data_IF_935701978810
#
_entry.id   IF_935701978810
#
_cell.length_a   1.000
_cell.length_b   1.000
_cell.length_c   1.000
_cell.angle_alpha   90.00
_cell.angle_beta   90.00
_cell.angle_gamma   90.00
#
_symmetry.space_group_name_H-M   'P 1'
#
loop_
_entity.id
_entity.type
_entity.pdbx_description
1 polymer ?
#
# COMPACT_ATOMS: atom_id res chain seq x y z
N UNK A 1 7.25 8.75 27.51
CA UNK A 1 5.77 8.88 27.08
C UNK A 1 5.15 8.07 26.12
N UNK A 2 3.91 7.12 26.57
CA UNK A 2 3.18 6.16 25.91
C UNK A 2 2.93 6.75 24.31
N UNK A 3 2.91 6.69 23.27
CA UNK A 3 2.62 7.15 21.97
C UNK A 3 0.70 7.05 21.96
N UNK A 4 0.18 7.80 21.44
CA UNK A 4 -1.47 7.69 21.34
C UNK A 4 -1.49 6.34 20.13
N UNK A 5 -2.02 5.29 20.71
CA UNK A 5 -2.98 4.78 19.79
C UNK A 5 -3.97 5.18 19.10
N UNK A 6 -3.77 4.65 17.41
CA UNK A 6 -4.98 5.05 16.55
C UNK A 6 -6.53 4.49 17.08
N UNK A 7 -7.44 5.11 16.97
CA UNK A 7 -8.79 4.78 17.50
C UNK A 7 -8.82 4.40 15.93
N UNK A 8 -9.59 2.96 16.11
CA UNK A 8 -10.10 2.29 15.29
C UNK A 8 -11.31 2.89 14.21
N UNK A 9 -12.02 3.27 13.08
CA UNK A 9 -13.44 3.57 13.03
C UNK A 9 -14.18 2.20 13.11
N UNK A 10 -15.86 2.79 13.39
CA UNK A 10 -17.13 1.77 13.26
C UNK A 10 -16.40 0.22 12.37
N UNK A 11 -16.77 -0.58 13.18
CA UNK A 11 -16.44 -2.13 12.57
C UNK A 11 -15.26 -2.49 12.18
N UNK A 12 -14.20 -1.40 12.61
CA UNK A 12 -12.66 -2.01 12.10
C UNK A 12 -12.30 -2.73 13.54
N UNK A 13 -11.48 -3.71 13.48
CA UNK A 13 -11.26 -4.34 14.69
C UNK A 13 -9.66 -4.57 14.55
N UNK A 14 -8.84 -4.80 15.37
CA UNK A 14 -7.42 -5.30 15.12
C UNK A 14 -7.69 -6.29 15.42
N UNK A 15 -6.24 -6.78 15.15
CA UNK A 15 -5.86 -8.34 15.14
C UNK A 15 -4.35 -8.58 14.73
N UNK A 16 -3.94 -10.07 15.19
CA UNK A 16 -2.43 -10.39 15.05
C UNK A 16 -2.52 -11.26 13.67
N UNK A 17 -1.28 -11.14 13.17
CA UNK A 17 -0.72 -11.93 12.41
C UNK A 17 0.46 -12.45 12.67
N UNK A 18 0.39 -13.96 12.13
CA UNK A 18 2.18 -14.88 12.84
C UNK A 18 2.50 -14.71 10.96
N UNK A 19 3.88 -13.69 11.07
CA UNK A 19 4.77 -13.82 10.12
C UNK A 19 6.16 -14.63 10.16
N UNK A 20 5.65 -15.94 10.80
CA UNK A 20 6.39 -17.04 10.50
C UNK A 20 7.45 -16.25 11.74
N UNK A 21 6.41 -16.74 13.09
CA UNK A 21 6.83 -16.60 14.49
C UNK A 21 7.19 -15.34 15.02
N UNK A 22 7.09 -13.95 13.95
CA UNK A 22 6.61 -12.67 14.06
C UNK A 22 5.17 -12.14 14.13
N UNK A 23 5.19 -11.73 15.21
CA UNK A 23 3.61 -11.46 15.32
C UNK A 23 3.53 -9.60 14.57
N UNK A 24 3.23 -9.04 13.78
CA UNK A 24 2.47 -8.25 13.30
C UNK A 24 1.01 -7.77 13.71
N UNK A 25 0.67 -6.86 13.96
CA UNK A 25 -0.70 -6.10 14.27
C UNK A 25 -1.32 -5.38 13.02
N UNK A 26 -2.61 -5.91 12.83
CA UNK A 26 -3.38 -5.27 11.66
C UNK A 26 -4.86 -4.52 12.42
N UNK A 27 -5.21 -3.93 11.22
CA UNK A 27 -7.00 -3.19 11.33
C UNK A 27 -7.41 -4.28 10.40
N UNK A 28 -8.47 -4.70 10.78
CA UNK A 28 -9.54 -5.45 9.70
C UNK A 28 -10.81 -5.07 9.50
N UNK A 29 -11.14 -4.79 8.84
CA UNK A 29 -12.86 -4.86 8.78
C UNK A 29 -12.95 -5.48 7.29
N UNK A 30 -14.22 -6.11 7.95
CA UNK A 30 -15.39 -7.22 7.12
C UNK A 30 -16.49 -6.93 6.50
N UNK A 31 -16.87 -7.25 5.60
CA UNK A 31 -18.31 -6.69 4.89
C UNK A 31 -19.74 -7.39 5.78
N UNK A 32 -20.25 -6.61 6.00
CA UNK A 32 -21.67 -7.21 6.67
C UNK A 32 -22.46 -8.16 5.78
N UNK A 33 -22.45 -9.22 6.30
CA UNK A 33 -23.09 -10.60 5.64
C UNK A 33 -22.84 -11.33 4.77
N UNK A 34 -21.41 -12.00 4.91
CA UNK A 34 -21.04 -13.04 4.27
C UNK A 34 -19.59 -13.13 3.46
N UNK A 35 -19.12 -14.19 2.53
CA UNK A 35 -18.04 -14.33 2.20
C UNK A 35 -17.53 -13.00 1.12
N UNK A 36 -16.58 -12.25 2.16
CA UNK A 36 -15.89 -11.35 0.74
C UNK A 36 -15.81 -11.48 -0.79
N UNK A 37 -16.26 -10.61 -1.78
CA UNK A 37 -15.25 -10.54 -2.90
C UNK A 37 -14.39 -10.40 -2.99
N UNK A 38 -13.18 -10.05 -2.43
CA UNK A 38 -12.02 -10.42 -2.18
C UNK A 38 -11.05 -9.61 -0.76
N UNK A 39 -9.81 -9.95 -0.61
CA UNK A 39 -9.63 -8.98 0.24
C UNK A 39 -8.00 -8.09 -0.36
N UNK A 40 -9.01 -6.92 0.23
CA UNK A 40 -7.96 -5.63 0.04
C UNK A 40 -6.61 -5.37 1.17
N UNK A 41 -5.52 -6.06 0.99
CA UNK A 41 -3.84 -5.91 1.81
C UNK A 41 -3.53 -4.60 1.63
N UNK A 42 -3.81 -3.44 2.60
CA UNK A 42 -3.32 -2.53 2.83
C UNK A 42 -1.78 -2.54 3.37
N UNK A 43 -0.69 -1.39 2.59
CA UNK A 43 0.50 -1.79 3.38
C UNK A 43 0.81 -0.18 3.28
N UNK A 44 1.38 0.27 4.27
CA UNK A 44 1.52 1.42 5.18
C UNK A 44 2.84 1.88 4.14
N UNK A 45 3.53 3.62 4.23
CA UNK A 45 4.43 4.13 3.63
C UNK A 45 5.79 3.84 4.67
N UNK A 46 6.60 4.72 4.64
CA UNK A 46 7.62 4.46 5.69
C UNK A 46 7.10 5.26 6.72
N UNK A 47 7.86 5.65 7.83
CA UNK A 47 7.58 6.13 8.85
C UNK A 47 5.63 6.40 9.28
N UNK A 48 4.64 5.46 9.43
CA UNK A 48 3.58 5.51 9.14
C UNK A 48 3.08 4.21 10.22
N UNK A 49 1.61 3.53 10.15
CA UNK A 49 1.09 2.64 10.72
C UNK A 49 -0.08 2.19 9.80
N UNK A 50 -0.49 1.04 10.23
CA UNK A 50 -2.18 0.95 9.62
C UNK A 50 -2.93 1.32 9.61
N UNK A 51 -3.41 2.77 10.64
CA UNK A 51 -4.01 3.56 10.95
C UNK A 51 -4.43 4.77 9.59
N UNK A 52 -2.55 4.94 8.78
CA UNK A 52 -2.62 5.74 7.96
C UNK A 52 -4.13 5.26 6.43
N UNK A 53 -4.61 4.26 6.61
CA UNK A 53 -5.88 3.59 5.75
C UNK A 53 -7.39 3.67 6.36
N UNK A 54 -7.14 4.17 7.56
CA UNK A 54 -8.10 4.67 8.89
C UNK A 54 -8.19 5.58 9.57
N UNK A 55 -7.81 6.62 8.53
CA UNK A 55 -7.87 8.13 8.74
C UNK A 55 -9.37 8.78 9.75
N UNK A 56 -9.81 9.31 10.83
CA UNK A 56 -10.71 9.71 11.02
C UNK A 56 -10.85 11.50 10.87
N UNK A 57 -9.96 12.20 9.88
CA UNK A 57 -10.41 13.51 10.02
C UNK A 57 -11.13 13.66 9.46
N UNK A 58 -11.99 12.82 8.26
CA UNK A 58 -13.27 12.77 7.67
C UNK A 58 -14.16 11.53 7.27
N UNK A 59 -15.01 11.66 7.72
CA UNK A 59 -16.47 10.55 8.14
C UNK A 59 -15.88 9.56 6.61
N UNK A 60 -16.04 10.16 5.23
CA UNK A 60 -15.44 9.03 4.44
C UNK A 60 -14.24 8.80 3.63
N UNK A 61 -13.43 9.01 4.90
CA UNK A 61 -11.19 8.57 4.58
C UNK A 61 -11.17 7.29 4.47
N UNK A 62 -11.73 7.10 5.25
CA UNK A 62 -11.38 5.21 6.01
C UNK A 62 -11.25 4.51 4.47
N UNK A 63 -9.75 3.45 3.80
CA UNK A 63 -10.37 2.74 2.97
C UNK A 63 -11.24 1.35 3.65
N UNK A 64 -10.99 1.16 5.25
CA UNK A 64 -11.43 0.41 5.65
C UNK A 64 -12.60 0.00 5.84
N UNK A 65 -13.37 0.94 6.22
CA UNK A 65 -14.97 1.26 6.06
C UNK A 65 -15.60 1.33 4.66
N UNK A 66 -14.56 1.82 3.43
CA UNK A 66 -15.28 1.94 2.47
C UNK A 66 -15.14 0.85 1.35
N UNK A 67 -14.11 0.05 1.42
CA UNK A 67 -13.94 -1.44 1.43
C UNK A 67 -14.93 -2.42 1.44
N UNK A 68 -14.94 -2.34 2.64
CA UNK A 68 -16.26 -3.35 3.62
C UNK A 68 -17.10 -3.12 3.24
N UNK A 69 -17.76 -1.79 2.82
CA UNK A 69 -19.12 -1.92 2.50
C UNK A 69 -19.25 -1.57 1.35
N UNK A 70 -18.69 -2.04 0.30
CA UNK A 70 -18.38 -2.50 -1.29
C UNK A 70 -17.94 -4.48 -1.19
N UNK A 71 -18.22 -4.88 -0.54
CA UNK A 71 -18.02 -6.22 0.02
C UNK A 71 -17.12 -6.87 0.17
N UNK A 72 -15.70 -5.78 0.50
CA UNK A 72 -14.27 -6.56 0.01
C UNK A 72 -13.88 -6.77 1.46
N UNK A 73 -13.35 -7.84 2.51
CA UNK A 73 -12.09 -7.60 3.46
C UNK A 73 -10.97 -6.67 3.04
N UNK A 74 -10.87 -5.51 4.35
CA UNK A 74 -9.69 -4.62 4.05
C UNK A 74 -9.16 -5.06 4.95
N UNK A 75 -7.46 -5.30 4.94
CA UNK A 75 -6.21 -5.52 6.37
C UNK A 75 -5.33 -4.93 5.89
N UNK A 76 -5.42 -3.90 7.16
CA UNK A 76 -4.07 -2.73 6.96
C UNK A 76 -3.37 -3.63 7.75
N UNK A 77 -2.08 -3.89 7.32
CA UNK A 77 -0.54 -4.70 7.91
C UNK A 77 -0.23 -3.39 8.60
N UNK A 78 0.42 -3.43 9.80
CA UNK A 78 1.73 -3.15 10.59
C UNK A 78 2.71 -3.56 9.72
N UNK A 79 3.84 -2.91 9.07
CA UNK A 79 4.86 -3.42 8.32
C UNK A 79 6.09 -4.07 9.63
N UNK A 80 6.83 -4.79 9.22
CA UNK A 80 8.12 -5.38 10.31
C UNK A 80 8.67 -4.26 10.63
N UNK A 81 8.84 -4.21 12.08
CA UNK A 81 9.56 -2.87 12.82
C UNK A 81 8.51 -1.34 13.16
N UNK A 82 6.86 -2.17 12.79
CA UNK A 82 6.94 -1.28 13.34
C UNK A 82 5.71 -1.60 14.35
N UNK A 83 4.90 -1.09 15.27
CA UNK A 83 3.77 -1.34 15.96
C UNK A 83 4.21 -2.44 17.12
N UNK A 84 3.32 -3.53 16.73
CA UNK A 84 3.47 -4.80 17.77
C UNK A 84 5.23 -5.55 17.49
N UNK A 85 5.72 -5.34 16.47
CA UNK A 85 6.94 -5.92 15.83
C UNK A 85 8.20 -4.97 16.38
N UNK A 86 7.67 -3.83 16.91
CA UNK A 86 9.14 -2.84 16.63
C UNK A 86 10.11 -3.09 17.83
N UNK A 87 9.00 -3.59 18.62
CA UNK A 87 10.70 -3.95 20.04
C UNK A 87 11.17 -5.39 19.96
N UNK A 88 11.08 -6.28 18.84
CA UNK A 88 11.78 -6.99 18.67
C UNK A 88 12.27 -7.22 17.21
N UNK A 89 11.97 -5.78 16.42
CA UNK A 89 12.78 -5.73 15.18
C UNK A 89 13.18 -3.99 15.09
N UNK A 90 14.03 -3.61 16.17
CA UNK A 90 14.06 -1.99 16.26
C UNK A 90 14.77 -1.48 15.20
N UNK A 91 15.42 -2.16 14.18
CA UNK A 91 16.28 -1.73 13.08
C UNK A 91 15.25 -1.66 11.92
N UNK A 92 14.43 -2.51 12.10
CA UNK A 92 13.36 -2.84 11.17
C UNK A 92 13.59 -3.99 10.03
N UNK A 93 13.67 -4.35 9.35
CA UNK A 93 13.74 -5.73 7.74
C UNK A 93 14.14 -4.94 6.95
N UNK A 94 15.44 -5.52 6.34
CA UNK A 94 15.35 -5.06 4.59
C UNK A 94 14.28 -5.58 4.18
N UNK A 95 13.94 -4.92 2.68
CA UNK A 95 13.42 -4.78 1.84
C UNK A 95 12.59 -6.48 1.14
N UNK A 96 13.41 -7.06 1.28
CA UNK A 96 13.20 -8.58 0.87
C UNK A 96 13.08 -9.61 2.26
N UNK A 97 13.19 -9.38 3.21
CA UNK A 97 12.91 -9.60 4.65
C UNK A 97 11.49 -9.07 4.84
N UNK A 98 10.76 -7.82 4.31
CA UNK A 98 9.69 -7.51 4.61
C UNK A 98 8.41 -7.99 3.66
N UNK A 99 8.96 -8.16 2.40
CA UNK A 99 8.53 -9.10 1.66
C UNK A 99 8.21 -10.61 2.04
N UNK A 100 9.07 -11.23 2.61
CA UNK A 100 9.07 -12.82 3.04
C UNK A 100 7.95 -12.96 4.52
N UNK A 101 8.32 -11.67 5.27
CA UNK A 101 7.55 -11.29 6.75
C UNK A 101 5.72 -10.94 5.68
N UNK A 102 5.53 -10.46 5.20
CA UNK A 102 4.26 -10.45 4.27
C UNK A 102 3.66 -11.20 3.76
N UNK A 103 4.34 -12.08 2.62
CA UNK A 103 3.94 -13.23 2.84
C UNK A 103 3.47 -14.50 3.68
N UNK A 104 4.56 -14.42 4.44
CA UNK A 104 3.83 -15.44 5.85
C UNK A 104 2.74 -14.92 6.27
N UNK A 105 2.12 -13.40 6.74
CA UNK A 105 1.39 -13.15 7.24
C UNK A 105 0.31 -13.50 6.92
N UNK A 106 0.25 -12.83 5.18
CA UNK A 106 -0.79 -13.29 3.93
C UNK A 106 -1.28 -14.51 4.09
N UNK A 107 -0.03 -15.51 4.59
CA UNK A 107 -0.30 -17.16 4.41
C UNK A 107 -1.34 -17.20 5.57
N UNK A 108 -0.71 -16.93 7.05
CA UNK A 108 -1.51 -16.93 8.12
C UNK A 108 -3.01 -16.16 7.97
N UNK A 109 -2.97 -15.31 7.25
CA UNK A 109 -4.47 -14.44 7.33
C UNK A 109 -5.40 -15.78 6.70
N UNK A 110 -5.10 -15.97 5.42
CA UNK A 110 -5.94 -16.89 4.43
C UNK A 110 -6.27 -18.37 5.10
N UNK A 111 -5.35 -18.75 6.25
CA UNK A 111 -5.27 -20.11 6.58
C UNK A 111 -6.51 -20.30 7.55
N UNK A 112 -7.17 -18.83 7.64
CA UNK A 112 -7.83 -18.38 9.13
C UNK A 112 -9.33 -17.83 8.72
N UNK A 113 -9.15 -17.18 7.39
CA UNK A 113 -10.21 -16.12 6.69
C UNK A 113 -10.47 -16.29 5.39
N UNK A 114 -11.69 -16.14 5.42
CA UNK A 114 -12.37 -16.15 3.51
C UNK A 114 -11.54 -15.41 2.76
N UNK A 115 -11.18 -15.03 1.83
CA UNK A 115 -10.34 -14.64 1.18
C UNK A 115 -10.83 -14.19 -0.15
N UNK A 116 -12.30 -14.64 -0.84
CA UNK A 116 -13.13 -14.78 -1.88
C UNK A 116 -12.38 -14.93 -2.73
N UNK A 117 -12.46 -14.10 -3.90
CA UNK A 117 -11.98 -14.04 -5.20
C UNK A 117 -10.06 -14.13 -4.93
N UNK A 118 -9.45 -14.01 -4.04
CA UNK A 118 -8.11 -13.95 -3.68
C UNK A 118 -7.75 -12.63 -2.67
N UNK A 119 -6.53 -12.16 -3.19
CA UNK A 119 -5.97 -10.88 -2.70
C UNK A 119 -5.43 -10.07 -3.54
N UNK A 120 -5.94 -8.18 -2.92
CA UNK A 120 -5.14 -7.59 -3.71
C UNK A 120 -4.30 -6.54 -2.48
N UNK A 121 -3.04 -6.00 -3.62
CA UNK A 121 -2.20 -5.18 -2.88
C UNK A 121 -2.54 -3.99 -3.20
N UNK A 122 -2.49 -2.96 -2.02
CA UNK A 122 -2.99 -1.75 -2.10
C UNK A 122 -2.03 -0.99 -1.16
N UNK A 123 -1.12 -0.23 -1.63
CA UNK A 123 0.33 -0.26 -0.70
C UNK A 123 0.70 1.14 -1.39
N UNK A 124 1.25 1.90 -0.23
CA UNK A 124 1.66 3.50 -0.31
C UNK A 124 3.09 3.63 -0.71
N UNK A 125 3.79 4.39 -1.12
CA UNK A 125 5.11 4.70 -1.06
C UNK A 125 6.37 3.58 -0.78
N UNK A 126 7.05 3.21 0.57
CA UNK A 126 7.90 2.28 1.05
C UNK A 126 6.94 1.28 0.63
N UNK A 127 5.60 0.97 1.50
CA UNK A 127 4.97 0.11 1.10
C UNK A 127 4.66 -0.50 -0.18
N UNK A 128 4.66 0.39 -1.44
CA UNK A 128 4.51 0.10 -2.35
C UNK A 128 6.11 -1.11 -2.76
N UNK A 129 7.01 -0.78 -2.79
CA UNK A 129 8.37 -1.26 -2.66
C UNK A 129 7.99 -2.97 -2.19
N UNK A 130 7.91 -3.02 -1.35
CA UNK A 130 7.49 -4.13 -0.43
C UNK A 130 6.71 -5.10 -1.26
N UNK A 131 5.40 -4.56 -1.17
CA UNK A 131 4.09 -5.40 -2.76
C UNK A 131 4.78 -5.32 -3.60
N UNK A 132 5.28 -4.80 -4.60
CA UNK A 132 6.32 -5.12 -6.10
C UNK A 132 7.07 -6.37 -5.41
N UNK A 133 7.82 -6.44 -4.33
CA UNK A 133 9.02 -7.38 -4.22
C UNK A 133 8.29 -8.67 -3.92
N UNK A 134 7.11 -8.39 -3.26
CA UNK A 134 6.97 -9.75 -3.04
C UNK A 134 5.74 -10.25 -3.88
N UNK A 135 5.80 -9.46 -4.95
CA UNK A 135 4.98 -10.08 -6.05
C UNK A 135 6.02 -10.60 -7.29
N UNK A 136 6.71 -9.92 -7.18
CA UNK A 136 7.68 -10.45 -7.83
C UNK A 136 8.62 -11.66 -8.40
N UNK A 137 9.11 -12.31 -6.65
CA UNK A 137 9.88 -12.53 -5.83
C UNK A 137 9.41 -14.19 -5.78
N UNK A 138 7.70 -14.49 -4.69
CA UNK A 138 7.23 -15.22 -4.43
C UNK A 138 6.03 -14.66 -4.33
N UNK A 139 5.01 -14.34 -5.49
CA UNK A 139 3.91 -13.69 -5.14
C UNK A 139 2.42 -14.28 -4.25
N UNK A 140 2.41 -13.71 -3.15
CA UNK A 140 1.30 -14.59 -2.18
C UNK A 140 0.29 -15.18 -3.25
N UNK A 141 -0.45 -16.36 -2.27
CA UNK A 141 -1.50 -17.09 -3.40
C UNK A 141 -2.80 -16.32 -3.47
N UNK A 142 -2.98 -16.62 -5.05
CA UNK A 142 -4.31 -15.94 -5.95
C UNK A 142 -4.25 -14.63 -5.76
N UNK A 143 -2.91 -14.12 -6.06
CA UNK A 143 -2.63 -12.09 -6.11
C UNK A 143 -3.44 -11.82 -7.17
N UNK A 144 -4.42 -11.18 -7.33
CA UNK A 144 -5.46 -10.84 -8.10
C UNK A 144 -4.74 -9.44 -8.95
N UNK A 145 -3.80 -8.20 -8.21
CA UNK A 145 -3.23 -7.26 -8.51
C UNK A 145 -2.95 -6.49 -7.89
N UNK A 146 -1.81 -5.35 -8.11
CA UNK A 146 -1.49 -4.14 -7.21
C UNK A 146 -1.95 -2.91 -7.56
N UNK A 147 -2.71 -2.29 -6.82
CA UNK A 147 -2.34 -0.55 -6.85
C UNK A 147 -1.27 -0.22 -6.02
N UNK A 148 -0.56 0.64 -6.72
CA UNK A 148 0.70 1.50 -5.67
C UNK A 148 0.79 3.18 -5.88
N UNK A 149 0.60 3.81 -4.51
CA UNK A 149 0.33 5.06 -4.95
C UNK A 149 2.13 5.76 -3.90
N UNK A 150 2.34 7.19 -4.90
CA UNK A 150 3.78 7.42 -4.24
C UNK A 150 4.86 6.66 -4.27
N UNK A 151 5.09 6.10 -5.09
CA UNK A 151 6.19 5.14 -5.53
C UNK A 151 6.62 4.79 -7.06
N UNK A 152 8.21 5.23 -7.38
CA UNK A 152 8.54 5.99 -8.37
C UNK A 152 9.61 4.57 -8.80
N UNK A 153 10.25 5.32 -9.83
CA UNK A 153 11.73 4.60 -10.35
C UNK A 153 12.80 5.48 -10.24
N UNK A 154 12.33 6.81 -10.41
CA UNK A 154 13.66 7.45 -10.74
C UNK A 154 13.12 8.84 -9.43
N UNK A 155 14.36 9.52 -8.51
CA UNK A 155 13.70 10.49 -7.32
C UNK A 155 13.69 11.51 -8.12
N UNK A 156 12.56 12.60 -7.48
CA UNK A 156 12.77 13.77 -7.72
C UNK A 156 14.10 14.44 -7.02
N UNK A 157 14.40 14.23 -5.86
CA UNK A 157 15.31 14.49 -4.95
C UNK A 157 16.78 14.04 -5.17
N UNK A 158 18.19 14.79 -4.79
CA UNK A 158 19.17 14.14 -4.82
C UNK A 158 19.01 13.28 -3.96
N UNK A 159 20.04 12.29 -3.62
CA UNK A 159 20.34 11.09 -2.96
C UNK A 159 20.79 11.65 -1.51
N UNK A 160 21.31 12.88 -1.18
CA UNK A 160 21.43 13.54 0.04
C UNK A 160 20.29 13.97 1.16
N UNK A 161 19.37 14.35 -0.34
CA UNK A 161 17.99 14.59 0.18
C UNK A 161 16.93 13.44 1.04
N UNK A 162 17.12 12.24 0.67
CA UNK A 162 16.03 11.36 0.94
C UNK A 162 16.24 10.61 2.66
N UNK A 163 15.15 10.30 2.82
CA UNK A 163 14.79 10.02 4.58
C UNK A 163 15.94 9.39 4.98
N UNK A 164 16.32 9.45 6.27
CA UNK A 164 17.91 9.23 6.48
C UNK A 164 18.81 10.13 6.75
N UNK A 165 19.04 11.11 5.76
CA UNK A 165 19.46 12.67 5.75
C UNK A 165 19.24 13.34 6.75
N UNK A 166 20.02 14.10 7.51
CA UNK A 166 20.06 15.31 8.42
C UNK A 166 18.13 16.53 8.38
N UNK A 167 18.04 16.21 7.24
CA UNK A 167 16.61 17.35 6.89
C UNK A 167 15.15 16.58 7.41
N UNK A 168 14.59 16.61 8.18
CA UNK A 168 13.51 16.45 8.55
C UNK A 168 12.57 17.45 8.62
N UNK A 169 12.85 18.82 8.56
CA UNK A 169 11.39 19.92 7.26
C UNK A 169 11.54 19.52 6.51
N UNK A 170 12.73 19.49 5.67
CA UNK A 170 12.81 19.08 4.00
C UNK A 170 12.07 17.89 3.74
N UNK A 171 12.01 16.47 4.60
CA UNK A 171 10.91 15.80 4.87
C UNK A 171 9.34 15.67 4.47
N UNK A 172 9.49 16.55 5.68
CA UNK A 172 7.87 17.10 5.62
C UNK A 172 7.14 17.37 4.95
N UNK A 173 8.00 18.47 4.38
CA UNK A 173 7.35 19.49 3.01
C UNK A 173 7.52 18.33 1.49
N UNK A 174 7.65 17.64 1.59
CA UNK A 174 8.02 16.81 0.64
C UNK A 174 6.69 15.57 0.94
N UNK A 175 6.60 15.17 2.20
CA UNK A 175 5.47 14.26 2.36
C UNK A 175 3.95 14.68 2.56
N UNK A 176 4.07 15.99 2.96
CA UNK A 176 2.96 16.52 3.00
C UNK A 176 2.64 17.34 1.86
N UNK A 177 3.29 18.24 1.40
CA UNK A 177 2.75 19.49 0.32
C UNK A 177 1.75 20.31 0.86
N UNK A 178 0.98 21.07 0.13
CA UNK A 178 0.20 22.37 0.71
C UNK A 178 -0.44 21.49 1.74
N UNK A 179 -0.73 22.18 2.94
CA UNK A 179 -1.65 21.65 3.90
C UNK A 179 -2.69 21.94 3.76
N UNK A 180 -3.07 22.81 3.30
CA UNK A 180 -4.89 22.96 2.44
C UNK A 180 -5.24 21.44 1.46
N UNK A 181 -4.82 20.71 1.42
CA UNK A 181 -4.90 19.32 0.95
C UNK A 181 -5.44 18.40 1.90
N UNK A 182 -5.80 18.94 2.75
CA UNK A 182 -5.49 18.02 4.15
C UNK A 182 -6.93 17.99 4.66
N UNK A 183 -7.39 17.33 5.48
CA UNK A 183 -8.99 17.74 6.10
C UNK A 183 -8.25 18.67 7.91
N UNK A 184 -8.99 19.74 8.35
CA UNK A 184 -7.85 19.83 9.45
C UNK A 184 -7.89 18.95 10.81
N UNK A 185 -8.71 17.87 10.75
CA UNK A 185 -8.30 17.20 11.72
C UNK A 185 -7.23 16.37 11.54
N UNK A 186 -6.78 15.91 10.10
CA UNK A 186 -5.39 15.22 9.75
C UNK A 186 -4.34 15.45 10.65
N UNK A 187 -3.82 16.36 11.33
CA UNK A 187 -2.67 16.61 11.67
C UNK A 187 -2.48 16.29 13.06
N UNK A 188 -3.95 15.92 13.70
CA UNK A 188 -4.16 15.16 15.25
C UNK A 188 -4.05 14.41 15.04
N UNK A 189 -5.07 13.68 13.89
CA UNK A 189 -4.92 12.33 13.93
C UNK A 189 -3.38 11.66 13.63
N UNK A 190 -2.79 12.41 12.83
CA UNK A 190 -1.36 11.78 12.82
C UNK A 190 -0.35 11.42 13.27
N UNK A 191 -0.59 12.08 14.86
CA UNK A 191 0.35 11.69 15.98
C UNK A 191 -0.11 10.21 16.32
N UNK A 192 -1.09 9.71 16.21
CA UNK A 192 -1.31 8.14 16.68
C UNK A 192 -0.92 7.63 15.11
N UNK A 193 -0.87 7.88 13.94
CA UNK A 193 -0.35 7.17 13.19
C UNK A 193 0.90 7.59 12.26
N UNK A 194 1.82 8.57 13.02
CA UNK A 194 3.00 8.89 12.55
C UNK A 194 4.33 7.66 13.08
N UNK A 195 5.04 7.21 12.95
CA UNK A 195 6.35 6.16 13.73
C UNK A 195 7.55 7.03 13.22
N UNK A 196 8.24 6.27 13.84
CA UNK A 196 9.87 6.47 14.11
C UNK A 196 10.19 5.75 12.29
N UNK A 197 10.90 6.00 11.42
CA UNK A 197 11.48 5.04 10.64
C UNK A 197 12.62 4.05 10.42
N UNK A 198 12.08 2.59 10.95
CA UNK A 198 13.33 1.66 10.83
C UNK A 198 14.37 2.34 10.31
N UNK A 199 15.59 1.78 10.78
CA UNK A 199 17.24 2.35 10.02
C UNK A 199 17.51 1.40 9.03
N UNK A 200 16.90 0.08 8.66
CA UNK A 200 17.50 -0.38 7.49
C UNK A 200 16.46 -0.06 6.29
N UNK A 201 15.31 0.51 6.64
CA UNK A 201 13.93 1.02 5.73
C UNK A 201 15.13 2.43 4.63
N UNK A 202 15.49 2.95 5.86
CA UNK A 202 16.65 4.19 5.16
C UNK A 202 17.84 3.66 4.54
N UNK A 203 18.36 2.96 4.87
CA UNK A 203 19.38 2.51 3.94
C UNK A 203 19.22 2.15 2.39
N UNK A 204 18.19 1.45 2.45
CA UNK A 204 17.31 0.74 1.13
C UNK A 204 16.79 1.79 0.39
N UNK A 205 16.64 3.07 0.64
CA UNK A 205 15.75 3.75 -0.39
C UNK A 205 16.60 4.55 -1.60
N UNK A 206 18.26 4.47 -1.28
CA UNK A 206 18.85 5.31 -2.64
C UNK A 206 19.37 4.23 -3.37
N UNK A 207 19.15 2.18 -3.04
CA UNK A 207 19.18 1.79 -4.02
C UNK A 207 17.98 1.05 -4.91
N UNK A 208 16.66 1.92 -4.47
CA UNK A 208 15.57 1.39 -4.81
C UNK A 208 15.44 1.65 -6.26
N UNK A 209 16.04 2.77 -7.24
CA UNK A 209 16.14 2.49 -8.52
C UNK A 209 16.97 1.49 -9.17
N UNK A 210 17.67 1.05 -8.53
CA UNK A 210 18.27 -0.34 -9.00
C UNK A 210 16.87 -1.63 -8.95
N UNK A 211 16.99 -1.73 -8.03
CA UNK A 211 16.28 -2.77 -7.09
C UNK A 211 14.54 -2.72 -8.30
N UNK A 212 14.19 -1.78 -8.40
CA UNK A 212 12.95 -1.60 -9.21
C UNK A 212 13.26 -2.25 -10.79
N UNK A 213 14.54 -1.98 -11.64
CA UNK A 213 14.51 -2.77 -13.36
C UNK A 213 14.58 -4.15 -12.88
N UNK A 214 14.93 -4.23 -11.59
CA UNK A 214 15.17 -6.17 -11.26
C UNK A 214 13.47 -6.68 -11.46
N UNK A 215 13.04 -5.46 -10.35
CA UNK A 215 11.85 -6.14 -9.48
C UNK A 215 10.74 -6.01 -10.66
N UNK A 216 10.42 -4.81 -11.18
CA UNK A 216 9.20 -4.87 -12.25
C UNK A 216 9.23 -5.74 -13.19
N UNK A 217 10.30 -6.21 -14.34
CA UNK A 217 9.92 -6.51 -15.50
C UNK A 217 9.26 -8.29 -14.97
N UNK A 218 9.60 -8.81 -13.29
CA UNK A 218 9.03 -9.88 -12.52
C UNK A 218 7.53 -10.04 -12.20
N UNK A 219 6.97 -8.78 -12.17
CA UNK A 219 5.56 -9.07 -11.42
C UNK A 219 4.61 -9.22 -12.84
N UNK A 220 3.66 -9.74 -12.28
CA UNK A 220 3.03 -10.93 -13.42
C UNK A 220 1.73 -10.86 -13.29
N UNK A 221 0.96 -9.80 -12.55
CA UNK A 221 -0.38 -9.55 -12.35
C UNK A 221 -0.27 -7.74 -12.95
N UNK A 222 -1.89 -7.84 -13.27
CA UNK A 222 -1.98 -6.41 -13.18
C UNK A 222 -1.61 -5.00 -12.08
N UNK A 223 -1.04 -4.05 -12.80
CA UNK A 223 -0.19 -3.32 -11.78
C UNK A 223 -1.15 -1.95 -11.96
N UNK A 224 -1.69 -0.91 -11.14
CA UNK A 224 -2.11 0.54 -11.24
C UNK A 224 -1.17 0.61 -10.56
N UNK A 225 -0.67 2.14 -11.11
CA UNK A 225 0.54 3.02 -10.16
C UNK A 225 -0.01 4.75 -10.20
N UNK A 226 -0.37 5.40 -9.32
CA UNK A 226 -1.10 6.67 -9.09
C UNK A 226 0.41 7.23 -7.77
N UNK A 227 0.11 8.83 -8.83
CA UNK A 227 0.91 10.00 -8.55
C UNK A 227 -0.04 11.03 -7.84
N UNK A 228 0.49 11.60 -6.83
CA UNK A 228 -0.41 12.98 -6.35
C UNK A 228 0.41 13.98 -7.53
N UNK A 229 -0.99 14.56 -7.65
CA UNK A 229 -0.15 16.18 -8.70
C UNK A 229 0.65 16.89 -7.69
N UNK A 230 0.85 16.84 -6.84
CA UNK A 230 1.77 17.60 -5.45
C UNK A 230 2.98 16.91 -5.35
N UNK A 231 2.96 15.10 -5.88
CA UNK A 231 4.25 14.51 -5.76
C UNK A 231 5.58 14.96 -5.78
N UNK A 232 6.52 14.92 -4.93
CA UNK A 232 7.91 15.54 -4.43
C UNK A 232 8.68 14.82 -4.57
N UNK A 233 8.51 13.42 -3.99
CA UNK A 233 9.61 12.33 -3.71
C UNK A 233 9.76 11.92 -5.49
N UNK A 234 9.04 11.55 -6.21
CA UNK A 234 9.63 10.74 -7.41
C UNK A 234 9.16 11.82 -8.68
N UNK A 235 9.69 11.65 -10.15
CA UNK A 235 9.83 12.41 -11.38
C UNK A 235 8.36 11.48 -11.45
N UNK A 236 7.23 12.26 -11.73
CA UNK A 236 5.79 11.83 -12.83
C UNK A 236 5.62 12.82 -13.60
N UNK A 237 6.73 13.26 -14.14
CA UNK A 237 6.42 13.65 -15.84
C UNK A 237 6.38 12.91 -16.90
N UNK A 238 5.36 13.06 -17.57
CA UNK A 238 4.97 12.48 -18.91
C UNK A 238 6.05 11.12 -19.38
N UNK A 239 7.43 11.67 -19.49
CA UNK A 239 8.62 11.02 -19.97
C UNK A 239 8.89 9.91 -18.76
N UNK A 240 8.76 10.04 -17.67
CA UNK A 240 8.91 9.52 -16.55
C UNK A 240 8.42 8.06 -16.00
N UNK A 241 7.08 8.51 -16.24
CA UNK A 241 5.75 7.95 -16.08
C UNK A 241 5.43 6.49 -17.45
N UNK A 242 5.66 7.04 -18.60
CA UNK A 242 5.81 6.01 -19.70
C UNK A 242 7.03 5.04 -19.59
N UNK A 243 8.26 5.76 -19.10
CA UNK A 243 9.66 5.12 -18.72
C UNK A 243 8.96 4.06 -17.58
N UNK A 244 8.34 4.54 -16.52
CA UNK A 244 8.28 3.51 -15.50
C UNK A 244 7.30 2.33 -15.66
N UNK A 245 6.32 2.76 -16.42
CA UNK A 245 5.45 1.55 -17.04
C UNK A 245 6.03 0.25 -18.10
N UNK A 246 6.66 0.87 -18.63
CA UNK A 246 7.45 -0.09 -19.83
C UNK A 246 8.47 -0.86 -19.12
N UNK A 247 8.81 -0.73 -18.04
CA UNK A 247 9.81 -1.56 -16.90
C UNK A 247 8.78 -2.87 -16.49
N UNK A 248 7.65 -2.33 -16.42
CA UNK A 248 6.61 -3.97 -15.93
C UNK A 248 6.20 -5.19 -17.31
N UNK A 249 7.45 -5.86 -17.97
CA UNK A 249 7.19 -6.59 -19.15
C UNK A 249 6.46 -7.63 -19.17
N UNK A 250 6.00 -8.15 -18.53
CA UNK A 250 5.45 -9.43 -17.55
C UNK A 250 4.17 -9.08 -16.86
N UNK A 251 4.19 -7.70 -16.78
CA UNK A 251 2.17 -7.34 -16.36
C UNK A 251 1.48 -7.63 -16.80
N UNK A 252 0.38 -8.03 -17.07
CA UNK A 252 -0.69 -8.42 -18.22
C UNK A 252 -1.30 -6.88 -18.96
N UNK A 253 -1.30 -6.26 -17.63
CA UNK A 253 -1.82 -4.54 -17.63
C UNK A 253 -1.15 -3.92 -16.80
N UNK A 254 -0.90 -2.81 -17.09
CA UNK A 254 -0.37 -1.77 -16.80
C UNK A 254 -0.67 -0.18 -16.95
N UNK A 255 -1.57 0.70 -15.71
CA UNK A 255 -2.02 1.55 -15.69
C UNK A 255 -1.40 2.72 -14.78
N UNK A 256 -0.99 3.70 -15.59
CA UNK A 256 0.13 4.93 -14.75
C UNK A 256 -0.99 5.96 -14.66
N UNK A 257 -1.56 7.02 -13.28
CA UNK A 257 -2.59 7.88 -13.30
C UNK A 257 -1.64 9.26 -12.29
N UNK A 258 -2.38 9.97 -12.45
CA UNK A 258 -2.21 11.18 -11.56
C UNK A 258 -3.34 11.54 -10.87
N UNK A 259 -3.52 11.90 -9.54
CA UNK A 259 -4.69 11.70 -8.56
C UNK A 259 -4.57 13.62 -8.32
N UNK A 260 -5.43 14.21 -8.85
CA UNK A 260 -5.52 15.41 -8.15
C UNK A 260 -6.20 16.21 -7.32
N UNK A 261 -5.61 17.17 -6.96
CA UNK A 261 -5.84 17.83 -5.44
C UNK A 261 -5.27 16.52 -4.33
N UNK A 262 -3.91 16.38 -4.43
CA UNK A 262 -3.72 15.20 -3.72
C UNK A 262 -2.02 15.48 -3.88
N UNK A 263 -1.32 15.41 -2.18
CA UNK A 263 -0.12 15.38 -1.51
C UNK A 263 0.60 13.95 -1.74
N UNK A 264 1.15 13.77 -1.28
CA UNK A 264 2.31 12.51 -1.03
C UNK A 264 1.33 11.38 -0.44
N UNK A 265 1.10 12.00 0.84
CA UNK A 265 0.31 11.95 1.82
C UNK A 265 -1.36 10.75 1.06
N UNK A 266 -1.09 10.48 0.10
CA UNK A 266 -2.38 10.57 -0.60
C UNK A 266 -4.42 9.80 0.38
N UNK A 267 -4.14 8.93 1.14
CA UNK A 267 -4.71 8.44 2.08
C UNK A 267 -5.28 9.46 3.12
N UNK A 268 -4.22 10.45 3.49
CA UNK A 268 -4.97 11.46 4.29
C UNK A 268 -5.58 12.53 3.79
N UNK A 269 -5.41 12.75 2.66
CA UNK A 269 -5.91 13.94 1.85
C UNK A 269 -7.32 13.75 1.57
N UNK A 270 -7.77 14.97 1.11
CA UNK A 270 -8.95 15.71 1.18
C UNK A 270 -9.64 14.67 -0.45
N UNK A 271 -8.90 13.91 -1.39
CA UNK A 271 -8.58 13.37 -2.70
C UNK A 271 -8.68 11.71 -1.99
N UNK A 272 -8.37 11.48 -0.69
CA UNK A 272 -8.62 9.74 -0.24
C UNK A 272 -9.23 8.85 -0.74
N UNK A 273 -10.62 9.37 -0.61
CA UNK A 273 -11.95 8.58 -1.07
C UNK A 273 -11.84 8.67 -2.68
N UNK A 274 -11.41 9.45 -3.12
CA UNK A 274 -11.89 9.35 -5.04
C UNK A 274 -10.34 8.12 -5.29
N UNK A 275 -9.22 8.65 -4.94
CA UNK A 275 -8.02 7.41 -4.52
C UNK A 275 -8.33 6.39 -4.47
N UNK A 276 -9.16 6.00 -3.27
CA UNK A 276 -9.99 4.33 -2.63
C UNK A 276 -10.74 3.99 -3.90
N UNK A 277 -11.55 5.18 -3.76
CA UNK A 277 -12.79 4.09 -4.97
C UNK A 277 -12.24 3.57 -6.49
N UNK A 278 -11.19 4.63 -6.94
CA UNK A 278 -10.37 4.00 -8.19
C UNK A 278 -9.51 2.62 -8.46
N UNK A 279 -8.66 2.66 -6.98
CA UNK A 279 -7.91 1.46 -6.99
C UNK A 279 -9.35 0.05 -6.31
N UNK A 280 -10.29 0.35 -5.64
CA UNK A 280 -11.37 -1.02 -5.97
C UNK A 280 -11.63 -0.74 -7.09
N UNK A 281 -12.38 -0.42 -8.13
CA UNK A 281 -12.61 -0.15 -9.25
C UNK A 281 -11.63 -0.97 -10.08
N UNK A 282 -10.14 -0.80 -9.64
CA UNK A 282 -9.28 -1.54 -10.83
C UNK A 282 -9.10 -3.18 -9.89
N UNK A 283 -9.32 -3.04 -8.66
CA UNK A 283 -9.55 -4.27 -8.10
C UNK A 283 -10.52 -5.35 -8.73
N UNK A 284 -11.95 -4.69 -8.79
CA UNK A 284 -13.07 -5.20 -9.73
C UNK A 284 -13.15 -6.14 -11.21
N UNK A 285 -11.37 -4.76 -11.85
CA UNK A 285 -11.42 -5.44 -13.18
C UNK A 285 -10.63 -6.11 -13.35
N UNK A 286 -9.73 -6.73 -12.05
CA UNK A 286 -8.95 -7.60 -11.88
C UNK A 286 -10.05 -9.25 -11.30
N UNK A 287 -10.95 -9.03 -10.44
CA UNK A 287 -11.85 -9.90 -10.57
C UNK A 287 -12.61 -10.71 -12.07
N UNK A 288 -12.98 -9.84 -12.28
CA UNK A 288 -13.60 -10.30 -13.28
C UNK A 288 -12.51 -10.46 -14.92
N UNK A 289 -11.48 -10.28 -14.78
CA UNK A 289 -10.48 -10.64 -15.58
C UNK A 289 -10.10 -12.01 -14.96
N UNK A 290 -9.99 -12.27 -13.76
CA UNK A 290 -10.25 -13.27 -13.32
C UNK A 290 -11.25 -14.70 -13.77
N UNK A 291 -12.20 -14.14 -13.52
CA UNK A 291 -13.63 -15.00 -13.88
C UNK A 291 -13.14 -15.57 -15.30
N UNK A 292 -13.07 -15.07 -15.80
CA UNK A 292 -13.30 -15.02 -17.85
C UNK A 292 -12.04 -16.03 -17.90
N UNK A 293 -11.16 -15.93 -16.54
CA UNK A 293 -10.05 -16.86 -17.44
C UNK A 293 -10.01 -18.39 -16.53
N UNK A 294 -11.05 -18.37 -15.42
CA UNK A 294 -11.80 -19.84 -14.99
C UNK A 294 -12.53 -20.31 -15.59
N UNK A 295 -13.80 -19.69 -16.64
CA UNK A 295 -14.88 -19.98 -17.19
C UNK A 295 -14.21 -20.97 -18.22
N UNK A 296 -14.94 -22.35 -18.14
CA UNK A 296 -14.89 -23.19 -19.57
C UNK A 296 -15.23 -22.90 -20.33
N UNK A 297 -14.32 -22.50 -21.43
CA UNK A 297 -14.75 -22.25 -23.03
C UNK A 297 -16.01 -22.05 -23.44
N UNK A 298 -16.62 -20.56 -23.16
CA UNK A 298 -17.56 -20.89 -24.18
C UNK A 298 -17.15 -20.43 -25.63
N UNK A 299 -17.35 -21.76 -26.15
CA UNK A 299 -16.98 -21.84 -27.71
C UNK A 299 -17.70 -20.43 -28.36
N UNK A 300 -17.16 -19.80 -29.30
CA UNK A 300 -17.40 -18.86 -30.04
C UNK A 300 -18.17 -19.89 -31.00
N UNK A 301 -19.35 -19.03 -30.83
CA UNK A 301 -20.82 -19.71 -32.16
C UNK A 301 -20.10 -19.11 -33.62
N UNK A 302 -20.11 -20.24 -34.34
CA UNK A 302 -19.11 -20.15 -35.43
C UNK A 302 -20.94 -19.37 -36.99
#
# INVERSE_FOLDING_TARGET
MTRPVHEASPGVRRITLDAAGLPLSALLAEPPGGSPRAVVVAVHGGGMNAGYFDCRAHPQQSLLTLGAGLGHTVLAVDRPGYRHSATRLPQGQDLAEQAASLRAALHDFGSRHDTGGGLFLLAHSYGGKVALTAAADSPPPHLLGIDVSGCGHRYAVEPHELPGAHDDAGRLRRSWGPLGLYPSGTFRESGAIVEPVPALEGAELARWPELFRTTAPRVRVPVRLTFAEHEAWWRHDDEALRDLAAHFTAAPHVSVERQPAAGHNISLGRAARAYHLRALAFLEDCLAARERTLAPGAAEPG
#
